data_IF_144092932078
#
_entry.id   IF_144092932078
#
_cell.length_a   1.000
_cell.length_b   1.000
_cell.length_c   1.000
_cell.angle_alpha   90.00
_cell.angle_beta   90.00
_cell.angle_gamma   90.00
#
_symmetry.space_group_name_H-M   'P 1'
#
loop_
_entity.id
_entity.type
_entity.pdbx_description
1 polymer ?
#
# COMPACT_ATOMS: atom_id res chain seq x y z
N UNK A 1 -7.35 -20.68 -19.50
CA UNK A 1 -6.86 -21.29 -18.28
C UNK A 1 -8.01 -21.23 -16.98
N UNK A 2 -8.28 -21.70 -16.26
CA UNK A 2 -9.42 -20.84 -15.42
C UNK A 2 -8.39 -20.47 -14.09
N UNK A 3 -8.33 -19.50 -13.89
CA UNK A 3 -8.01 -18.71 -12.88
C UNK A 3 -8.28 -19.02 -11.60
N UNK A 4 -7.42 -18.97 -10.29
CA UNK A 4 -7.55 -19.04 -8.83
C UNK A 4 -8.60 -17.50 -8.78
N UNK A 5 -9.48 -17.84 -7.55
CA UNK A 5 -10.26 -16.50 -7.34
C UNK A 5 -9.62 -15.23 -6.11
N UNK A 6 -10.02 -14.50 -6.08
CA UNK A 6 -9.58 -13.48 -4.58
C UNK A 6 -10.59 -13.75 -3.68
N UNK A 7 -10.54 -13.87 -2.55
CA UNK A 7 -11.36 -14.23 -1.83
C UNK A 7 -10.82 -13.01 -0.67
N UNK A 8 -11.98 -12.64 0.18
CA UNK A 8 -11.30 -11.37 1.32
C UNK A 8 -10.53 -12.79 2.52
N UNK A 9 -10.05 -12.17 3.16
CA UNK A 9 -9.81 -12.40 4.87
C UNK A 9 -10.75 -13.42 5.53
N UNK A 10 -11.85 -12.85 5.66
CA UNK A 10 -13.16 -13.29 6.57
C UNK A 10 -13.73 -14.83 5.42
N UNK A 11 -13.42 -15.16 4.34
CA UNK A 11 -13.81 -15.66 3.50
C UNK A 11 -12.66 -17.06 3.53
N UNK A 12 -10.99 -16.45 3.04
CA UNK A 12 -10.30 -17.75 3.34
C UNK A 12 -10.03 -18.23 4.77
N UNK A 13 -10.01 -17.45 5.71
CA UNK A 13 -10.13 -17.55 7.36
C UNK A 13 -10.99 -18.73 7.94
N UNK A 14 -12.27 -18.10 6.71
CA UNK A 14 -13.48 -18.92 6.88
C UNK A 14 -12.99 -20.57 6.22
N UNK A 15 -12.87 -20.70 5.19
CA UNK A 15 -12.13 -21.78 4.69
C UNK A 15 -11.58 -23.07 4.95
N UNK A 16 -10.37 -21.81 5.65
CA UNK A 16 -9.27 -22.66 6.71
C UNK A 16 -9.68 -23.58 7.68
N UNK A 17 -10.58 -22.31 8.58
CA UNK A 17 -11.28 -23.14 9.78
C UNK A 17 -11.73 -23.70 9.80
N UNK A 18 -12.66 -24.21 8.68
CA UNK A 18 -13.71 -25.16 8.41
C UNK A 18 -12.88 -26.59 7.76
N UNK A 19 -11.75 -26.48 7.39
CA UNK A 19 -11.45 -27.71 6.99
C UNK A 19 -10.06 -28.00 7.81
N UNK A 20 -9.81 -27.17 8.81
CA UNK A 20 -9.40 -27.61 9.80
C UNK A 20 -10.13 -28.20 11.18
N UNK A 21 -11.10 -27.96 11.31
CA UNK A 21 -12.44 -28.78 11.88
C UNK A 21 -12.80 -30.05 11.94
N UNK A 22 -12.43 -30.13 10.12
CA UNK A 22 -13.23 -31.32 9.82
C UNK A 22 -12.60 -32.00 8.76
N UNK A 23 -11.09 -32.01 9.33
CA UNK A 23 -10.13 -33.00 8.62
C UNK A 23 -10.09 -32.59 7.48
N UNK A 24 -10.13 -31.30 6.27
CA UNK A 24 -9.98 -30.80 5.31
C UNK A 24 -11.05 -31.91 3.94
N UNK A 25 -11.77 -31.96 4.29
CA UNK A 25 -13.00 -32.65 3.51
C UNK A 25 -14.01 -31.28 2.88
N UNK A 26 -13.16 -31.03 1.32
CA UNK A 26 -13.60 -29.65 0.64
C UNK A 26 -15.07 -30.11 0.43
N UNK A 27 -15.22 -31.48 0.05
CA UNK A 27 -16.41 -31.83 -0.83
C UNK A 27 -17.64 -31.44 0.61
N UNK A 28 -17.52 -32.10 1.68
CA UNK A 28 -18.82 -31.99 2.54
C UNK A 28 -19.14 -30.16 3.00
N UNK A 29 -17.64 -29.41 2.56
CA UNK A 29 -17.90 -27.80 2.92
C UNK A 29 -18.84 -27.43 1.35
N UNK A 30 -18.06 -28.11 0.23
CA UNK A 30 -19.12 -27.52 -1.00
C UNK A 30 -20.80 -27.42 -0.98
N UNK A 31 -20.98 -28.91 -0.07
CA UNK A 31 -22.50 -29.44 0.19
C UNK A 31 -23.03 -28.92 0.67
N UNK A 32 -22.51 -28.25 1.77
CA UNK A 32 -23.20 -27.72 3.00
C UNK A 32 -23.32 -26.16 2.69
N UNK A 33 -22.03 -25.55 1.65
CA UNK A 33 -22.59 -23.99 1.45
C UNK A 33 -23.65 -24.24 0.58
N UNK A 34 -23.51 -25.41 -0.24
CA UNK A 34 -25.11 -25.83 -1.23
C UNK A 34 -26.27 -25.44 -0.72
N UNK A 35 -26.06 -26.27 0.15
CA UNK A 35 -27.82 -26.14 1.18
C UNK A 35 -28.11 -25.16 1.72
N UNK A 36 -26.75 -25.01 2.36
CA UNK A 36 -26.91 -23.45 3.02
C UNK A 36 -27.64 -22.08 1.93
N UNK A 37 -27.14 -21.72 1.35
CA UNK A 37 -27.81 -21.05 0.42
C UNK A 37 -29.26 -21.16 -0.53
N UNK A 38 -29.51 -22.51 -0.34
CA UNK A 38 -30.90 -23.17 -1.18
C UNK A 38 -31.72 -22.74 -0.12
N UNK A 39 -32.05 -23.31 1.29
CA UNK A 39 -32.62 -23.15 2.15
C UNK A 39 -32.70 -22.62 3.29
N UNK A 40 -31.92 -21.94 3.19
CA UNK A 40 -31.95 -20.99 4.25
C UNK A 40 -31.37 -19.19 4.07
N UNK A 41 -31.39 -19.12 2.85
CA UNK A 41 -30.85 -17.97 2.02
C UNK A 41 -29.81 -17.53 2.57
N UNK A 42 -29.15 -18.80 2.78
CA UNK A 42 -27.84 -18.45 3.12
C UNK A 42 -26.77 -18.82 4.62
N UNK A 43 -25.88 -18.66 5.18
CA UNK A 43 -25.24 -18.97 6.56
C UNK A 43 -25.92 -17.57 7.63
N UNK A 44 -26.54 -18.07 9.00
CA UNK A 44 -27.17 -17.40 9.46
C UNK A 44 -25.95 -16.48 10.12
N UNK A 45 -26.86 -15.22 10.81
CA UNK A 45 -26.06 -14.24 11.63
C UNK A 45 -25.67 -15.10 13.19
N UNK A 46 -24.63 -14.83 13.56
CA UNK A 46 -23.99 -15.63 14.52
C UNK A 46 -23.31 -16.89 13.88
N UNK A 47 -23.13 -17.27 12.63
CA UNK A 47 -22.41 -18.46 11.81
C UNK A 47 -21.11 -17.83 11.94
N UNK A 48 -19.87 -18.64 12.21
CA UNK A 48 -18.60 -18.23 12.08
C UNK A 48 -18.15 -18.00 10.70
N UNK A 49 -19.11 -18.84 9.94
CA UNK A 49 -18.95 -19.25 8.50
C UNK A 49 -20.19 -18.35 8.06
N UNK A 50 -20.73 -17.17 8.35
CA UNK A 50 -21.03 -16.18 7.62
C UNK A 50 -20.43 -15.51 6.16
N UNK A 51 -18.79 -15.59 6.11
CA UNK A 51 -18.33 -14.73 5.34
C UNK A 51 -18.42 -15.75 3.93
N UNK A 52 -18.66 -16.62 4.02
CA UNK A 52 -19.02 -17.54 2.91
C UNK A 52 -20.67 -16.58 1.75
N UNK A 53 -21.55 -15.85 2.88
CA UNK A 53 -22.62 -15.70 1.73
C UNK A 53 -22.46 -14.59 0.83
N UNK A 54 -21.25 -14.00 0.27
CA UNK A 54 -20.82 -13.38 -0.46
C UNK A 54 -20.14 -14.40 -1.93
N UNK A 55 -20.28 -15.59 -1.37
CA UNK A 55 -19.87 -16.64 -2.79
C UNK A 55 -20.59 -17.06 -3.34
N UNK A 56 -20.68 -17.81 -4.51
CA UNK A 56 -21.82 -18.42 -5.36
C UNK A 56 -21.16 -19.43 -5.27
N UNK A 57 -21.71 -20.83 -5.37
CA UNK A 57 -21.68 -22.43 -5.92
C UNK A 57 -20.45 -22.54 -6.60
N UNK A 58 -20.48 -21.53 -7.74
CA UNK A 58 -18.99 -21.87 -8.65
C UNK A 58 -17.83 -21.54 -8.05
N UNK A 59 -18.05 -19.87 -7.44
CA UNK A 59 -16.61 -19.08 -6.53
C UNK A 59 -16.24 -20.34 -5.88
N UNK A 60 -16.68 -20.87 -4.69
CA UNK A 60 -16.94 -21.84 -3.52
C UNK A 60 -16.20 -23.06 -4.27
N UNK A 61 -16.49 -23.28 -5.29
CA UNK A 61 -15.92 -24.85 -5.76
C UNK A 61 -14.88 -24.62 -6.34
N UNK A 62 -14.48 -22.86 -7.06
CA UNK A 62 -13.01 -22.60 -7.71
C UNK A 62 -12.30 -22.64 -6.74
N UNK A 63 -12.35 -21.54 -5.41
CA UNK A 63 -11.76 -22.10 -4.41
C UNK A 63 -11.01 -22.84 -3.56
N UNK A 64 -11.87 -23.95 -3.52
CA UNK A 64 -11.73 -25.53 -2.79
C UNK A 64 -10.68 -26.31 -4.36
N UNK A 65 -11.03 -26.01 -5.15
CA UNK A 65 -10.61 -27.25 -6.22
C UNK A 65 -9.13 -26.47 -6.73
N UNK A 66 -9.39 -25.09 -7.25
CA UNK A 66 -8.21 -24.66 -7.91
C UNK A 66 -7.32 -23.84 -7.04
N UNK A 67 -7.94 -22.92 -6.22
CA UNK A 67 -7.29 -22.37 -5.00
C UNK A 67 -7.74 -20.99 -5.04
N UNK A 68 -6.86 -20.04 -4.49
CA UNK A 68 -7.46 -18.48 -4.32
C UNK A 68 -6.70 -18.07 -3.87
N UNK A 69 -6.51 -16.63 -4.13
CA UNK A 69 -5.79 -15.57 -3.33
C UNK A 69 -6.35 -14.79 -2.57
N UNK A 70 -5.94 -14.30 -1.00
CA UNK A 70 -6.74 -13.18 -0.20
C UNK A 70 -6.02 -11.88 -0.37
N UNK A 71 -7.11 -11.44 -0.97
CA UNK A 71 -7.80 -9.85 -0.55
C UNK A 71 -6.85 -9.33 0.16
N UNK A 72 -5.83 -8.87 -0.72
CA UNK A 72 -4.81 -7.23 0.82
C UNK A 72 -6.20 -6.51 1.78
N UNK A 73 -5.66 -7.05 2.85
CA UNK A 73 -6.47 -6.03 3.77
C UNK A 73 -5.53 -4.47 3.91
N UNK A 74 -6.16 -3.47 4.05
CA UNK A 74 -5.63 -2.03 4.03
C UNK A 74 -6.51 -1.52 5.19
N UNK A 75 -5.51 -0.84 5.90
CA UNK A 75 -5.12 0.07 6.82
C UNK A 75 -5.26 1.69 6.78
N UNK A 76 -5.96 2.48 7.37
CA UNK A 76 -5.56 4.00 7.24
C UNK A 76 -4.00 4.15 8.16
N UNK A 77 -2.99 5.02 7.14
CA UNK A 77 -1.57 4.75 7.63
C UNK A 77 -0.78 3.62 6.41
N UNK A 78 -1.36 2.67 5.91
CA UNK A 78 -1.06 2.20 5.37
C UNK A 78 -0.46 3.08 3.51
N UNK A 79 0.74 2.56 3.33
CA UNK A 79 1.37 3.25 2.16
C UNK A 79 0.96 2.31 0.72
N UNK A 80 0.50 2.61 -0.19
CA UNK A 80 -0.01 1.57 -1.20
C UNK A 80 0.39 2.40 -2.64
N UNK A 81 0.27 1.93 -3.66
CA UNK A 81 0.34 1.51 -5.41
C UNK A 81 -0.79 1.54 -5.69
N UNK A 82 -0.99 2.62 -6.41
CA UNK A 82 -1.95 2.56 -7.47
C UNK A 82 -1.29 2.84 -9.09
N UNK A 83 -1.49 1.46 -9.72
CA UNK A 83 -0.87 1.36 -10.99
C UNK A 83 -2.38 1.91 -12.34
N UNK A 84 -1.28 2.76 -12.38
CA UNK A 84 -1.81 3.80 -13.72
C UNK A 84 -0.96 3.20 -15.42
N UNK A 85 -1.61 4.11 -16.59
CA UNK A 85 -0.98 4.12 -17.66
C UNK A 85 0.22 4.63 -17.89
N UNK A 86 0.77 5.53 -16.88
CA UNK A 86 1.82 6.15 -17.05
C UNK A 86 2.48 5.85 -15.74
N UNK A 87 2.36 5.01 -14.80
CA UNK A 87 3.24 4.45 -14.14
C UNK A 87 2.18 4.63 -12.80
N UNK A 88 3.09 3.73 -11.41
CA UNK A 88 2.42 3.58 -10.28
C UNK A 88 2.50 5.08 -9.42
N UNK A 89 1.26 5.40 -8.41
CA UNK A 89 1.01 6.19 -7.82
C UNK A 89 1.05 5.93 -6.22
N UNK A 90 1.94 6.34 -5.34
CA UNK A 90 2.57 6.03 -4.27
C UNK A 90 1.54 6.93 -3.51
N UNK A 91 0.72 6.40 -2.52
CA UNK A 91 0.84 7.35 -1.21
C UNK A 91 0.27 6.60 -0.29
N UNK A 92 -0.27 7.52 0.96
CA UNK A 92 -0.85 7.06 2.09
C UNK A 92 -1.91 7.11 2.39
N UNK A 93 -2.35 6.15 2.91
CA UNK A 93 -4.12 5.65 3.09
C UNK A 93 -4.82 6.66 4.34
N UNK A 94 -5.73 7.78 4.38
CA UNK A 94 -6.26 8.38 4.68
C UNK A 94 -7.27 8.02 5.63
N UNK A 95 -8.05 7.83 4.73
CA UNK A 95 -9.63 7.09 4.96
C UNK A 95 -9.56 5.61 4.25
N UNK A 96 -10.84 5.25 4.55
CA UNK A 96 -11.23 3.75 4.08
C UNK A 96 -12.77 4.06 4.02
N UNK A 97 -13.91 3.91 3.18
CA UNK A 97 -15.28 3.59 3.18
C UNK A 97 -15.54 2.69 2.19
N UNK A 98 -15.94 1.76 2.76
CA UNK A 98 -16.40 0.47 2.92
C UNK A 98 -15.08 0.01 1.11
N UNK A 99 -15.45 -0.03 -0.07
CA UNK A 99 -14.29 -0.77 -0.74
C UNK A 99 -13.37 0.37 -1.49
N UNK A 100 -13.56 1.47 -1.45
CA UNK A 100 -13.17 2.45 -1.66
C UNK A 100 -11.63 2.73 -0.72
N UNK A 101 -10.67 3.72 -1.19
CA UNK A 101 -9.59 4.58 -0.25
C UNK A 101 -9.51 5.56 -0.88
N UNK A 102 -9.63 5.92 0.17
CA UNK A 102 -8.40 7.79 0.02
C UNK A 102 -7.61 7.97 0.68
N UNK A 103 -6.57 8.61 -0.13
CA UNK A 103 -5.02 8.99 -0.39
C UNK A 103 -4.63 10.48 -0.87
N UNK A 104 -3.77 10.89 -0.33
CA UNK A 104 -3.14 12.13 -1.29
C UNK A 104 -2.34 11.88 -1.78
N UNK A 105 -2.58 11.80 -3.41
CA UNK A 105 -1.46 10.96 -4.84
C UNK A 105 -0.63 12.45 -4.91
N UNK A 106 -0.45 12.29 -6.22
CA UNK A 106 0.27 13.16 -6.72
C UNK A 106 0.71 14.48 -6.54
N UNK A 107 -0.67 15.37 -6.78
CA UNK A 107 -0.70 16.62 -6.43
C UNK A 107 -1.13 17.36 -5.07
N UNK A 108 -1.07 16.70 -4.33
CA UNK A 108 -1.27 16.26 -2.60
C UNK A 108 -2.81 16.52 -2.64
N UNK A 109 -3.84 16.24 -3.94
CA UNK A 109 -5.27 16.45 -3.50
C UNK A 109 -5.94 15.31 -3.05
N UNK A 110 -7.21 15.04 -1.95
CA UNK A 110 -7.00 13.66 -1.74
C UNK A 110 -8.12 13.28 -2.76
N UNK A 111 -7.90 12.10 -3.02
CA UNK A 111 -8.66 11.25 -4.08
C UNK A 111 -8.98 9.93 -3.60
N UNK A 112 -9.60 8.99 -4.49
CA UNK A 112 -10.03 7.80 -4.27
C UNK A 112 -10.34 6.70 -5.06
N UNK A 113 -9.46 5.31 -4.48
CA UNK A 113 -8.97 4.35 -5.72
C UNK A 113 -10.19 3.05 -4.90
N UNK A 114 -10.74 1.98 -6.35
CA UNK A 114 -10.83 1.08 -5.16
C UNK A 114 -10.03 -0.19 -4.80
N UNK A 115 -10.00 -0.83 -3.35
CA UNK A 115 -9.58 -1.86 -3.06
C UNK A 115 -8.41 -2.79 -3.77
N UNK A 116 -9.44 -2.90 -5.25
CA UNK A 116 -9.14 -4.24 -5.83
C UNK A 116 -7.76 -3.22 -7.35
N UNK A 117 -7.97 -2.21 -7.48
CA UNK A 117 -7.15 -1.73 -7.86
C UNK A 117 -5.68 -0.98 -7.65
N UNK A 118 -5.38 -1.52 -6.16
CA UNK A 118 -4.15 -0.97 -5.47
C UNK A 118 -3.45 -1.98 -4.89
N UNK A 119 -2.41 -1.78 -4.35
CA UNK A 119 -1.45 -2.88 -3.76
C UNK A 119 -0.67 -1.93 -2.89
N UNK A 120 -0.06 -3.24 -1.59
CA UNK A 120 0.52 -2.40 -0.80
C UNK A 120 2.03 -2.11 -1.85
N UNK A 121 2.47 -0.65 -1.44
CA UNK A 121 3.48 -0.20 -2.06
C UNK A 121 5.03 -0.75 -1.27
N UNK A 122 5.68 -1.23 -1.92
CA UNK A 122 6.81 -1.81 -1.72
C UNK A 122 8.14 -0.69 -0.63
N UNK A 123 9.26 -1.04 0.39
CA UNK A 123 9.52 -0.50 0.65
C UNK A 123 10.35 0.96 0.06
N UNK A 124 10.86 -0.13 -1.16
CA UNK A 124 11.59 1.24 -2.29
C UNK A 124 11.10 2.41 -2.54
N UNK A 125 9.64 1.51 -2.97
CA UNK A 125 8.71 2.65 -3.31
C UNK A 125 8.24 4.06 -2.79
N UNK A 126 7.98 3.50 -0.98
CA UNK A 126 7.95 4.27 -0.23
C UNK A 126 8.77 5.05 0.03
N UNK A 127 9.84 4.67 0.31
CA UNK A 127 11.42 5.26 0.31
C UNK A 127 11.47 6.52 -1.01
N UNK A 128 11.55 6.13 -1.90
CA UNK A 128 11.22 7.07 -3.18
C UNK A 128 10.14 7.71 -3.47
N UNK A 129 9.05 7.64 -2.66
CA UNK A 129 7.74 8.61 -2.85
C UNK A 129 8.12 9.69 -1.53
N UNK A 130 8.39 9.35 -0.25
CA UNK A 130 8.94 10.19 0.92
C UNK A 130 10.31 10.98 0.48
N UNK A 131 11.00 10.38 -0.36
CA UNK A 131 12.38 11.31 -0.54
C UNK A 131 11.65 12.44 -2.31
N UNK A 132 11.12 11.91 -2.76
CA UNK A 132 10.06 13.28 -3.60
C UNK A 132 9.29 13.42 -2.89
N UNK A 133 8.46 13.60 -2.05
CA UNK A 133 7.78 14.52 -1.33
C UNK A 133 9.03 15.48 -0.23
N UNK A 134 9.55 14.73 0.43
CA UNK A 134 10.82 15.87 1.04
C UNK A 134 11.93 17.00 -0.02
N UNK A 135 12.06 16.55 -0.99
CA UNK A 135 12.88 17.47 -2.01
C UNK A 135 11.39 18.25 -2.63
N UNK A 136 10.00 18.07 -3.01
CA UNK A 136 9.28 18.62 -3.66
C UNK A 136 8.69 20.07 -2.07
N UNK A 137 9.14 19.40 -0.76
CA UNK A 137 8.51 20.70 0.04
C UNK A 137 9.41 21.60 0.11
N UNK A 138 10.41 21.84 -0.50
CA UNK A 138 11.27 22.99 -0.78
C UNK A 138 11.52 23.18 -1.73
N UNK A 139 10.71 22.90 -2.93
CA UNK A 139 10.46 23.38 -4.02
C UNK A 139 11.45 23.33 -5.34
N UNK A 140 11.90 21.76 -5.05
CA UNK A 140 13.36 21.51 -5.46
C UNK A 140 12.67 19.83 -6.36
N UNK A 141 13.59 19.40 -7.45
CA UNK A 141 13.45 18.17 -7.88
C UNK A 141 14.41 17.21 -7.68
N UNK A 142 14.15 16.20 -7.24
CA UNK A 142 15.00 15.09 -6.50
C UNK A 142 16.45 15.19 -7.03
N UNK A 143 18.10 15.44 -6.14
CA UNK A 143 19.19 15.91 -5.96
C UNK A 143 19.09 17.19 -6.51
N UNK A 144 18.26 17.79 -6.59
CA UNK A 144 18.70 19.19 -7.00
C UNK A 144 19.33 19.92 -6.48
N UNK A 145 20.42 19.84 -6.01
CA UNK A 145 21.59 19.75 -5.56
C UNK A 145 21.97 21.82 -5.52
N UNK A 146 22.18 23.06 -4.84
CA UNK A 146 22.51 24.14 -4.69
C UNK A 146 23.59 24.44 -4.35
N UNK A 147 24.38 25.82 -4.97
CA UNK A 147 25.04 26.29 -3.99
C UNK A 147 24.67 26.82 -2.57
N UNK A 148 25.27 27.00 -1.40
CA UNK A 148 24.86 27.04 -0.34
C UNK A 148 24.11 26.12 0.81
N UNK A 149 23.58 24.40 -0.03
CA UNK A 149 23.44 23.58 0.37
C UNK A 149 24.33 23.11 1.33
N UNK A 150 24.00 22.58 2.29
CA UNK A 150 25.14 21.90 3.52
C UNK A 150 24.26 20.52 3.81
N UNK A 151 24.93 19.34 3.22
CA UNK A 151 24.66 17.96 3.83
C UNK A 151 25.63 17.51 5.07
N UNK A 152 25.34 16.26 5.56
CA UNK A 152 26.01 15.97 6.64
C UNK A 152 26.73 14.53 6.16
N UNK A 153 27.87 14.04 6.31
CA UNK A 153 28.85 12.99 6.08
C UNK A 153 29.50 12.53 7.04
N UNK A 154 29.44 11.30 7.52
CA UNK A 154 30.17 10.89 8.63
C UNK A 154 30.71 12.34 9.84
N UNK A 155 29.21 13.00 10.14
CA UNK A 155 29.70 13.86 10.95
C UNK A 155 30.34 15.33 10.63
N UNK A 156 30.64 15.31 9.25
CA UNK A 156 31.36 16.59 8.48
C UNK A 156 30.42 17.28 7.82
N UNK A 157 31.03 18.14 7.67
CA UNK A 157 29.60 19.24 6.65
C UNK A 157 30.37 19.19 4.99
N UNK A 158 29.50 19.08 3.75
CA UNK A 158 29.97 19.21 2.92
C UNK A 158 28.71 19.88 2.15
N UNK A 159 29.58 21.05 1.49
CA UNK A 159 28.74 21.91 0.93
C UNK A 159 28.69 22.28 -0.48
N UNK A 160 30.12 21.64 -1.03
CA UNK A 160 29.96 22.00 -2.90
C UNK A 160 29.00 20.78 -3.25
N UNK A 161 28.58 21.91 -4.40
CA UNK A 161 27.65 21.12 -4.93
C UNK A 161 27.80 19.66 -5.62
N UNK A 162 28.82 19.24 -6.47
CA UNK A 162 29.53 18.50 -6.94
C UNK A 162 29.08 17.20 -6.25
N UNK A 163 29.72 17.23 -5.20
CA UNK A 163 30.32 16.62 -3.65
C UNK A 163 28.97 15.75 -3.23
N UNK A 164 28.02 16.90 -2.55
CA UNK A 164 26.68 16.81 -2.53
C UNK A 164 26.24 15.46 -3.43
N UNK A 165 26.18 15.66 -4.64
CA UNK A 165 25.82 15.10 -5.61
C UNK A 165 26.13 13.45 -5.61
N UNK A 166 27.29 13.45 -5.76
CA UNK A 166 27.88 11.97 -5.30
C UNK A 166 27.70 11.46 -4.37
N UNK A 167 27.79 12.48 -3.17
CA UNK A 167 27.53 11.34 -1.82
C UNK A 167 25.97 11.18 -1.77
N UNK A 168 25.02 12.08 -2.28
CA UNK A 168 23.40 11.34 -2.49
C UNK A 168 23.48 10.35 -3.43
N UNK A 169 24.04 10.15 -4.23
CA UNK A 169 23.95 8.89 -5.27
C UNK A 169 24.54 7.88 -4.36
N UNK A 170 25.31 7.96 -3.66
CA UNK A 170 25.89 7.12 -3.18
C UNK A 170 25.50 5.99 -2.17
N UNK A 171 24.29 6.98 -1.58
CA UNK A 171 23.33 6.95 -0.66
C UNK A 171 24.41 7.37 0.85
N UNK A 172 25.24 7.94 0.80
CA UNK A 172 26.28 8.61 2.07
C UNK A 172 25.99 9.20 2.93
N UNK A 173 25.10 10.26 2.35
CA UNK A 173 24.78 11.34 3.18
C UNK A 173 23.60 10.62 4.22
N UNK A 174 23.77 11.48 5.36
CA UNK A 174 23.32 11.20 6.83
C UNK A 174 22.19 12.44 7.23
N UNK A 175 22.46 13.61 6.25
CA UNK A 175 21.79 14.57 6.53
C UNK A 175 21.80 15.94 5.50
N UNK A 176 20.83 16.95 5.35
CA UNK A 176 20.50 17.37 4.92
C UNK A 176 20.02 18.94 4.99
N UNK A 177 20.52 19.96 4.47
CA UNK A 177 19.91 21.25 5.44
C UNK A 177 19.98 22.13 3.63
N UNK A 178 18.71 22.43 2.85
CA UNK A 178 18.97 23.14 2.19
C UNK A 178 19.19 24.62 2.04
N UNK A 179 19.53 25.28 0.95
CA UNK A 179 20.12 26.97 1.26
C UNK A 179 18.63 27.51 2.39
N UNK A 180 17.58 27.09 1.32
CA UNK A 180 16.06 27.87 1.74
C UNK A 180 15.70 27.32 3.44
N UNK A 181 16.36 27.09 3.95
CA UNK A 181 16.13 26.35 5.57
C UNK A 181 17.00 27.48 6.46
N UNK A 182 17.99 27.92 5.67
CA UNK A 182 18.54 29.37 6.65
C UNK A 182 18.03 30.94 6.71
N UNK A 183 18.49 31.44 7.88
CA UNK A 183 18.01 32.84 8.13
C UNK A 183 18.95 33.53 7.32
N UNK A 184 18.85 34.70 6.72
CA UNK A 184 19.57 35.64 6.41
C UNK A 184 19.40 36.79 7.44
N UNK A 185 20.62 37.32 8.55
CA UNK A 185 20.77 38.11 9.33
C UNK A 185 21.48 39.25 8.42
N UNK A 186 20.86 40.10 8.32
CA UNK A 186 21.27 41.63 7.70
C UNK A 186 22.42 41.86 8.45
N UNK A 187 23.57 41.97 7.48
CA UNK A 187 24.82 42.11 8.11
C UNK A 187 24.14 43.63 8.22
N UNK A 188 25.77 44.30 9.48
CA UNK A 188 25.56 45.42 9.37
C UNK A 188 26.36 45.86 7.97
N UNK A 189 25.67 47.28 7.46
CA UNK A 189 26.21 47.82 6.00
C UNK A 189 27.77 48.05 6.90
N UNK A 190 29.29 47.36 6.37
CA UNK A 190 30.53 48.35 6.75
C UNK A 190 30.50 49.58 5.52
#
# INVERSE_FOLDING_TARGET
MIGKIKLTPEQADAIQKWLCERNGDKAALLDVHATAMKKQGGWRNGNPYRAFNGLDQADMARALLIGYEVEETFEVGDWVACEYEDGAWIAQIERIEGKKVFAQWENGQLDWNYVHHIRHATSEEIKAEKEYRAWKSIGREVGGFREGDIGIFKNEYVDHVDALGVFYKDGVLTGFYPTESFIEFGGADE
#
